data_IF_320402422022
#
_entry.id   IF_320402422022
#
_cell.length_a   1.000
_cell.length_b   1.000
_cell.length_c   1.000
_cell.angle_alpha   90.00
_cell.angle_beta   90.00
_cell.angle_gamma   90.00
#
_symmetry.space_group_name_H-M   'P 1'
#
loop_
_entity.id
_entity.type
_entity.pdbx_description
1 polymer ?
#
# COMPACT_ATOMS: atom_id res chain seq x y z
N UNK A 1 7.35 -3.51 53.32
CA UNK A 1 7.00 -4.54 52.58
C UNK A 1 6.74 -4.26 50.90
N UNK A 2 7.67 -3.90 49.88
CA UNK A 2 7.26 -3.66 48.65
C UNK A 2 6.27 -4.33 48.21
N UNK A 3 5.40 -4.06 48.03
CA UNK A 3 4.18 -4.44 46.71
C UNK A 3 4.67 -3.88 45.10
N UNK A 4 6.23 -4.50 45.41
CA UNK A 4 6.30 -4.19 43.41
C UNK A 4 6.32 -5.44 42.52
N UNK A 5 4.97 -5.23 41.44
CA UNK A 5 5.03 -6.13 40.65
C UNK A 5 6.28 -6.03 39.84
N UNK A 6 6.76 -7.38 39.66
CA UNK A 6 8.27 -7.93 38.96
C UNK A 6 7.84 -7.57 37.37
N UNK A 7 9.18 -6.69 36.75
CA UNK A 7 9.47 -5.98 35.77
C UNK A 7 8.84 -6.60 34.40
N UNK A 8 8.78 -7.51 35.02
CA UNK A 8 8.63 -8.86 33.37
C UNK A 8 6.71 -8.79 33.36
N UNK A 9 5.99 -8.89 34.70
CA UNK A 9 4.79 -8.95 34.74
C UNK A 9 4.55 -7.57 34.08
N UNK A 10 4.88 -6.30 34.78
CA UNK A 10 4.64 -4.92 34.04
C UNK A 10 4.85 -5.42 32.70
N UNK A 11 5.88 -5.68 32.06
CA UNK A 11 6.01 -5.70 30.14
C UNK A 11 4.86 -6.71 29.70
N UNK A 12 4.55 -7.14 29.99
CA UNK A 12 3.48 -8.33 29.55
C UNK A 12 2.15 -7.59 30.08
N UNK A 13 2.10 -6.77 30.74
CA UNK A 13 0.54 -5.84 31.08
C UNK A 13 0.79 -4.74 29.94
N UNK A 14 1.65 -4.08 30.09
CA UNK A 14 1.85 -2.86 29.04
C UNK A 14 1.73 -3.55 27.70
N UNK A 15 2.42 -4.21 27.30
CA UNK A 15 2.45 -5.33 25.84
C UNK A 15 1.02 -5.31 25.47
N UNK A 16 -0.01 -5.43 26.28
CA UNK A 16 -1.45 -5.42 25.95
C UNK A 16 -2.43 -3.94 26.01
N UNK A 17 -1.98 -3.33 26.05
CA UNK A 17 -2.43 -1.68 25.92
C UNK A 17 -2.48 -1.32 24.80
N UNK A 18 -3.61 -0.81 24.26
CA UNK A 18 -4.19 0.00 23.15
C UNK A 18 -2.87 0.74 23.09
N UNK A 19 -2.64 1.66 22.10
CA UNK A 19 -1.39 2.36 21.25
C UNK A 19 -1.85 3.72 21.62
N UNK A 20 -3.00 4.25 22.17
CA UNK A 20 -3.14 5.70 22.73
C UNK A 20 -2.65 5.62 24.09
N UNK A 21 -2.94 4.28 24.86
CA UNK A 21 -2.60 3.66 26.28
C UNK A 21 -0.79 4.44 26.26
N UNK A 22 -0.28 3.27 25.44
CA UNK A 22 1.15 3.32 25.33
C UNK A 22 1.90 4.86 25.02
N UNK A 23 1.22 5.90 24.10
CA UNK A 23 1.71 6.74 24.27
C UNK A 23 2.06 7.70 24.99
N UNK A 24 0.99 7.52 26.19
CA UNK A 24 0.48 8.23 26.94
C UNK A 24 1.78 7.65 28.13
N UNK A 25 1.57 6.48 28.50
CA UNK A 25 2.58 6.09 29.27
C UNK A 25 4.38 6.07 28.99
N UNK A 26 4.69 6.62 27.69
CA UNK A 26 5.90 7.20 27.68
C UNK A 26 6.32 8.61 28.61
N UNK A 27 5.54 9.34 29.22
CA UNK A 27 5.32 9.77 30.05
C UNK A 27 5.63 9.65 31.33
N UNK A 28 5.26 8.51 31.84
CA UNK A 28 5.44 8.04 33.24
C UNK A 28 6.89 7.91 33.84
N UNK A 29 7.37 7.54 32.68
CA UNK A 29 8.92 7.40 33.07
C UNK A 29 9.66 6.98 32.28
N UNK A 30 11.04 6.88 32.64
CA UNK A 30 12.33 6.83 31.21
C UNK A 30 12.40 5.32 31.07
N UNK A 31 12.11 4.33 31.72
CA UNK A 31 12.11 2.66 32.23
C UNK A 31 11.27 2.41 30.81
N UNK A 32 9.88 2.95 31.20
CA UNK A 32 8.26 2.54 29.92
C UNK A 32 8.86 3.40 28.77
N UNK A 33 8.92 4.38 29.26
CA UNK A 33 9.51 4.99 27.36
C UNK A 33 10.35 4.01 26.48
N UNK A 34 11.62 3.86 27.44
CA UNK A 34 12.65 2.71 26.89
C UNK A 34 11.85 1.66 26.23
N UNK A 35 11.11 0.88 27.17
CA UNK A 35 10.86 -0.20 27.03
C UNK A 35 9.86 0.05 25.48
N UNK A 36 8.98 0.57 25.93
CA UNK A 36 8.03 1.17 24.49
C UNK A 36 8.88 1.24 23.69
N UNK A 37 9.40 2.02 23.40
CA UNK A 37 10.33 2.48 22.42
C UNK A 37 11.33 1.28 21.94
N UNK A 38 11.56 0.21 22.35
CA UNK A 38 12.41 -0.62 21.89
C UNK A 38 12.06 -1.86 20.46
N UNK A 39 12.74 -1.90 20.28
CA UNK A 39 12.37 -2.94 18.84
C UNK A 39 11.63 -4.45 18.84
N UNK A 40 12.23 -4.59 20.54
CA UNK A 40 11.75 -6.14 20.45
C UNK A 40 9.86 -5.87 21.23
N UNK A 41 9.58 -4.68 21.79
CA UNK A 41 8.81 -4.40 21.87
C UNK A 41 7.63 -4.13 21.08
N UNK A 42 7.93 -3.18 20.11
CA UNK A 42 7.12 -2.90 19.23
C UNK A 42 7.02 -4.16 18.15
N UNK A 43 8.00 -5.04 17.79
CA UNK A 43 7.59 -6.32 17.25
C UNK A 43 6.99 -7.45 17.55
N UNK A 44 6.77 -7.07 18.89
CA UNK A 44 6.09 -8.33 19.58
C UNK A 44 4.00 -7.86 20.35
N UNK A 45 4.22 -6.24 20.06
CA UNK A 45 3.07 -5.07 20.22
C UNK A 45 2.40 -5.90 19.11
N UNK A 46 1.02 -6.77 19.43
CA UNK A 46 0.36 -7.47 18.30
C UNK A 46 -1.34 -7.07 18.77
N UNK A 47 -1.24 -6.14 19.63
CA UNK A 47 -2.75 -5.94 20.69
C UNK A 47 -4.01 -5.94 19.73
N UNK A 48 -3.80 -5.37 18.56
CA UNK A 48 -5.08 -5.39 17.96
C UNK A 48 -4.99 -5.97 16.33
N UNK A 49 -6.13 -7.34 16.96
CA UNK A 49 -6.45 -7.42 15.02
C UNK A 49 -7.13 -7.02 14.60
N UNK A 50 -7.77 -5.72 15.40
CA UNK A 50 -8.36 -4.22 14.68
C UNK A 50 -7.90 -3.96 13.84
N UNK A 51 -8.26 -4.03 11.78
CA UNK A 51 -8.10 -3.59 10.64
C UNK A 51 -8.88 -2.75 10.50
N UNK A 52 -7.86 -1.58 10.13
CA UNK A 52 -8.42 -0.22 9.40
C UNK A 52 -8.68 -0.21 8.26
N UNK A 53 -9.15 0.67 7.38
CA UNK A 53 -9.31 1.25 5.89
C UNK A 53 -9.37 2.33 6.11
N UNK A 54 -7.83 2.71 5.23
CA UNK A 54 -7.25 3.97 5.10
C UNK A 54 -8.45 4.55 3.05
N UNK A 55 -8.78 5.19 3.12
CA UNK A 55 -9.51 6.57 2.31
C UNK A 55 -8.89 7.67 1.83
N UNK A 56 -8.46 7.38 1.02
CA UNK A 56 -7.86 8.80 0.43
C UNK A 56 -9.03 9.01 -1.00
N UNK A 57 -8.93 10.63 -1.31
CA UNK A 57 -9.93 10.63 -2.37
C UNK A 57 -9.92 12.43 -2.45
N UNK A 58 -10.13 13.05 -3.56
CA UNK A 58 -10.39 14.48 -3.70
C UNK A 58 -11.71 14.67 -4.05
N UNK A 59 -12.18 15.71 -3.30
CA UNK A 59 -13.62 16.64 -3.71
C UNK A 59 -13.49 17.08 -5.12
N UNK A 60 -14.87 17.74 -5.18
CA UNK A 60 -14.50 18.50 -7.03
C UNK A 60 -14.49 19.84 -6.04
N UNK A 61 -14.25 20.48 -5.35
CA UNK A 61 -14.36 21.89 -4.69
C UNK A 61 -12.87 22.10 -4.38
N UNK A 62 -11.81 22.10 -5.09
CA UNK A 62 -10.37 22.34 -5.00
C UNK A 62 -9.34 21.95 -4.04
N UNK A 63 -9.71 21.04 -3.43
CA UNK A 63 -8.85 20.34 -2.31
C UNK A 63 -7.59 19.93 -3.25
N UNK A 64 -6.58 20.76 -3.55
CA UNK A 64 -5.20 19.85 -3.28
C UNK A 64 -4.69 19.01 -2.39
N UNK A 65 -4.72 18.82 -1.15
CA UNK A 65 -4.75 18.20 -0.33
C UNK A 65 -5.41 17.17 -0.37
N UNK A 66 -5.53 16.10 -0.77
CA UNK A 66 -6.99 14.97 -0.58
C UNK A 66 -7.57 14.65 0.87
N UNK A 67 -8.58 14.43 0.61
CA UNK A 67 -8.97 14.12 2.01
C UNK A 67 -8.57 12.37 2.46
N UNK A 68 -8.14 12.04 3.78
CA UNK A 68 -8.06 10.78 4.54
C UNK A 68 -8.68 10.56 5.58
N UNK A 69 -9.58 9.89 5.74
CA UNK A 69 -10.13 8.96 6.14
C UNK A 69 -10.03 7.87 6.58
N UNK A 70 -10.29 7.37 8.00
CA UNK A 70 -10.02 5.92 8.02
C UNK A 70 -11.33 5.19 9.01
N UNK A 71 -12.03 4.30 9.22
CA UNK A 71 -12.98 3.19 9.52
C UNK A 71 -12.42 1.96 9.80
N UNK A 72 -12.99 1.72 11.23
CA UNK A 72 -12.88 0.52 11.86
C UNK A 72 -13.50 -0.49 10.68
N UNK A 73 -12.51 -1.73 10.56
CA UNK A 73 -13.10 -2.56 9.48
C UNK A 73 -13.31 -3.85 10.31
N UNK A 74 -14.56 -3.92 10.83
CA UNK A 74 -15.26 -5.09 11.80
C UNK A 74 -16.74 -4.68 11.33
N UNK A 75 -17.47 -5.21 12.07
CA UNK A 75 -18.77 -5.07 11.76
C UNK A 75 -19.62 -3.59 12.21
N UNK A 76 -18.86 -2.86 12.44
CA UNK A 76 -19.49 -1.85 12.71
C UNK A 76 -19.45 -0.85 11.46
N UNK A 77 -18.31 -1.18 10.62
CA UNK A 77 -18.19 -0.30 9.57
C UNK A 77 -19.60 -0.24 8.39
N UNK A 78 -19.82 0.81 7.80
CA UNK A 78 -18.96 2.31 8.02
C UNK A 78 -19.17 3.33 8.77
N UNK A 79 -19.85 3.06 10.35
CA UNK A 79 -20.46 4.05 11.23
C UNK A 79 -19.12 4.13 12.01
N UNK A 80 -17.92 3.99 12.62
CA UNK A 80 -16.86 4.38 13.40
C UNK A 80 -15.92 4.53 12.28
N UNK A 81 -16.18 5.93 12.34
CA UNK A 81 -14.71 6.65 11.38
C UNK A 81 -13.81 7.46 12.40
N UNK A 82 -12.92 7.95 11.73
CA UNK A 82 -12.30 9.33 12.30
C UNK A 82 -11.14 9.70 10.88
N UNK A 83 -10.98 11.23 10.74
CA UNK A 83 -10.28 12.34 9.98
C UNK A 83 -9.25 11.96 10.69
N UNK A 84 -8.37 11.75 9.91
CA UNK A 84 -6.32 12.08 9.85
C UNK A 84 -6.30 13.41 9.88
N UNK A 85 -5.55 13.98 10.59
CA UNK A 85 -4.44 15.54 10.32
C UNK A 85 -3.45 14.74 9.68
N UNK A 86 -3.46 15.52 8.42
CA UNK A 86 -1.91 14.79 8.00
C UNK A 86 -0.72 15.69 8.62
N UNK A 87 0.09 15.02 8.51
CA UNK A 87 1.65 15.88 8.97
C UNK A 87 2.36 16.77 7.81
N UNK A 88 2.62 18.27 8.68
CA UNK A 88 3.12 18.98 7.60
C UNK A 88 4.15 18.04 6.57
N UNK A 89 4.72 17.51 6.41
CA UNK A 89 5.70 16.97 5.46
C UNK A 89 5.16 16.09 4.31
N UNK A 90 3.49 15.50 4.15
CA UNK A 90 3.06 14.52 3.71
C UNK A 90 1.88 16.37 2.94
N UNK A 91 1.98 17.56 3.52
CA UNK A 91 0.85 18.87 3.34
C UNK A 91 1.79 19.60 2.11
N UNK A 92 3.24 19.24 2.23
CA UNK A 92 4.24 20.59 1.90
C UNK A 92 4.73 19.26 0.05
N UNK A 93 4.65 18.28 -0.33
CA UNK A 93 4.48 16.84 -1.42
C UNK A 93 3.27 17.81 -2.60
N UNK A 94 4.34 17.94 -3.04
CA UNK A 94 3.69 18.42 -4.65
C UNK A 94 3.11 17.01 -4.90
N UNK A 95 2.36 16.65 -6.06
CA UNK A 95 1.53 15.48 -7.22
C UNK A 95 2.15 14.10 -6.15
N UNK A 96 1.59 14.68 -5.05
CA UNK A 96 1.35 13.15 -3.50
C UNK A 96 0.89 12.05 -3.85
N UNK A 97 1.37 10.69 -4.01
CA UNK A 97 1.16 9.18 -4.17
C UNK A 97 1.26 8.54 -3.06
N UNK A 98 0.28 7.58 -2.99
CA UNK A 98 0.97 6.70 -2.16
C UNK A 98 1.24 5.59 -2.71
N UNK A 99 2.59 4.91 -2.35
CA UNK A 99 3.23 3.67 -3.10
C UNK A 99 2.31 2.61 -2.65
N UNK A 100 2.11 2.97 -1.14
CA UNK A 100 1.71 1.29 -0.62
C UNK A 100 1.86 1.56 0.58
N UNK A 101 1.21 0.30 1.31
CA UNK A 101 0.64 0.28 3.18
C UNK A 101 1.35 -1.02 3.24
N UNK A 102 2.25 -1.03 4.40
CA UNK A 102 2.54 -2.02 4.94
C UNK A 102 2.88 -1.94 6.18
N UNK A 103 2.67 -3.22 7.49
CA UNK A 103 2.88 -3.02 8.67
C UNK A 103 2.42 -1.94 9.19
N UNK A 104 1.31 -1.28 9.61
CA UNK A 104 0.60 -0.29 9.52
C UNK A 104 0.97 1.10 9.31
N UNK A 105 2.40 1.28 8.48
CA UNK A 105 2.71 2.42 7.81
C UNK A 105 2.15 2.86 6.13
N UNK A 106 2.13 3.79 5.51
CA UNK A 106 2.00 4.31 4.18
C UNK A 106 2.65 4.78 3.87
N UNK A 107 3.45 5.11 2.67
CA UNK A 107 4.56 5.70 2.04
C UNK A 107 3.94 6.40 0.63
N UNK A 108 4.66 7.33 0.93
CA UNK A 108 3.89 8.55 0.19
C UNK A 108 4.94 8.67 -0.67
N UNK A 109 5.24 9.26 -1.96
CA UNK A 109 6.00 9.59 -2.85
C UNK A 109 5.56 11.16 -3.47
N UNK A 110 6.80 12.10 -4.22
CA UNK A 110 5.97 13.37 -4.07
C UNK A 110 7.11 14.10 -4.36
N UNK A 111 6.87 15.46 -4.53
CA UNK A 111 8.40 16.21 -4.66
C UNK A 111 8.23 17.47 -3.55
N UNK A 112 9.35 18.00 -3.42
CA UNK A 112 8.92 18.89 -2.08
C UNK A 112 10.14 19.99 -2.68
N UNK A 113 9.74 21.59 -3.41
CA UNK A 113 10.52 22.96 -3.25
C UNK A 113 11.40 21.71 -4.82
N UNK A 114 11.37 21.14 -5.82
CA UNK A 114 12.00 20.34 -6.60
C UNK A 114 12.27 19.71 -6.45
N UNK A 115 12.80 19.00 -5.27
CA UNK A 115 13.44 17.82 -5.26
C UNK A 115 12.28 16.49 -4.72
N UNK A 116 12.80 15.46 -5.35
CA UNK A 116 11.46 14.06 -5.23
C UNK A 116 12.31 13.71 -3.65
N UNK A 117 10.94 13.36 -3.17
CA UNK A 117 10.88 13.11 -1.58
C UNK A 117 10.15 11.87 -1.65
N UNK A 118 10.09 10.85 -0.37
CA UNK A 118 9.43 9.91 0.38
C UNK A 118 9.05 10.09 1.81
N UNK A 119 7.67 10.22 1.96
CA UNK A 119 7.37 10.29 3.50
C UNK A 119 6.71 9.00 3.68
N UNK A 120 7.55 8.53 4.75
CA UNK A 120 6.83 7.77 5.78
C UNK A 120 5.63 7.69 6.58
N UNK A 121 4.03 7.46 7.05
CA UNK A 121 3.65 8.28 8.13
C UNK A 121 2.59 7.06 8.70
N UNK A 122 3.18 6.85 10.19
CA UNK A 122 2.10 6.12 10.39
C UNK A 122 0.86 6.90 11.07
N UNK A 123 -0.17 6.68 10.63
CA UNK A 123 -1.39 7.09 11.54
C UNK A 123 -1.69 7.53 13.11
N UNK A 124 -1.40 5.43 13.39
CA UNK A 124 -1.36 5.73 14.46
C UNK A 124 -0.78 6.01 16.13
N UNK A 125 0.43 6.60 15.41
CA UNK A 125 0.87 7.65 16.30
C UNK A 125 1.60 9.23 15.86
N UNK A 126 0.36 9.29 14.59
CA UNK A 126 0.95 10.31 14.11
C UNK A 126 1.90 11.13 13.68
N UNK A 127 2.94 10.33 13.62
CA UNK A 127 4.42 10.73 13.27
C UNK A 127 4.92 10.50 11.96
N UNK A 128 5.63 11.08 11.34
CA UNK A 128 6.12 11.08 9.85
C UNK A 128 7.69 10.74 9.62
N UNK A 129 8.35 10.37 8.84
CA UNK A 129 9.58 10.57 8.42
C UNK A 129 10.26 10.91 6.78
N UNK A 130 10.30 11.95 6.66
CA UNK A 130 11.04 11.93 5.14
C UNK A 130 12.16 11.41 5.15
N UNK A 131 12.54 10.81 3.77
CA UNK A 131 13.78 10.45 3.14
C UNK A 131 13.82 10.97 1.40
N UNK A 132 15.27 11.95 1.80
CA UNK A 132 15.38 12.98 0.17
C UNK A 132 15.68 11.18 -1.01
N UNK A 133 15.21 11.41 -1.90
CA UNK A 133 15.28 10.34 -3.39
C UNK A 133 17.02 10.91 -3.77
N UNK A 134 17.34 9.86 -4.18
CA UNK A 134 18.85 10.35 -4.63
C UNK A 134 18.15 11.00 -6.21
N UNK A 135 18.71 11.98 -6.63
CA UNK A 135 18.86 13.27 -7.41
C UNK A 135 19.57 12.53 -8.85
N UNK A 136 17.96 11.99 -9.66
CA UNK A 136 18.52 11.27 -11.44
C UNK A 136 17.66 11.96 -12.05
N UNK A 137 19.71 12.72 -12.60
CA UNK A 137 19.26 13.45 -14.07
C UNK A 137 19.46 12.70 -15.20
N UNK A 138 18.22 11.68 -15.51
CA UNK A 138 18.24 11.08 -16.76
C UNK A 138 16.59 11.22 -17.13
N UNK A 139 16.82 11.38 -18.76
CA UNK A 139 15.70 12.34 -19.58
C UNK A 139 14.80 10.63 -20.00
N UNK A 140 15.10 9.20 -19.15
CA UNK A 140 14.72 8.35 -19.89
C UNK A 140 13.90 7.26 -19.20
N UNK A 141 14.64 7.04 -17.67
CA UNK A 141 13.80 6.10 -17.10
C UNK A 141 12.29 5.89 -16.88
N UNK A 142 11.57 4.75 -16.76
CA UNK A 142 10.55 5.19 -15.72
C UNK A 142 11.05 4.27 -14.12
N UNK A 143 11.21 5.09 -13.12
CA UNK A 143 11.49 4.31 -11.98
C UNK A 143 10.03 4.32 -11.58
N UNK A 144 10.15 3.05 -10.71
CA UNK A 144 9.20 2.63 -9.60
C UNK A 144 9.69 2.49 -8.35
N UNK A 145 9.16 3.26 -7.54
CA UNK A 145 9.29 3.22 -5.78
C UNK A 145 7.94 2.12 -5.49
N UNK A 146 8.53 1.27 -4.75
CA UNK A 146 8.52 0.23 -3.42
C UNK A 146 8.18 0.45 -2.15
N UNK A 147 7.60 0.70 -1.46
CA UNK A 147 7.80 0.16 -0.17
C UNK A 147 7.24 -0.88 0.80
N UNK A 148 8.11 -1.90 1.55
CA UNK A 148 7.73 -2.68 2.69
C UNK A 148 8.24 -2.52 3.36
N UNK A 149 7.21 -3.28 5.35
CA UNK A 149 8.49 -3.70 6.33
C UNK A 149 8.88 -4.71 6.42
N UNK A 150 10.03 -5.09 6.74
CA UNK A 150 10.92 -6.22 7.09
C UNK A 150 9.33 -6.82 8.23
N UNK A 151 9.02 -8.22 8.30
CA UNK A 151 8.16 -8.79 9.20
C UNK A 151 9.41 -8.82 10.06
N UNK A 152 10.44 -9.23 10.35
CA UNK A 152 11.55 -10.02 11.40
C UNK A 152 12.15 -8.40 11.74
N UNK A 153 12.63 -7.73 11.18
CA UNK A 153 13.37 -6.78 12.18
C UNK A 153 12.34 -5.20 12.27
N UNK A 154 11.39 -5.31 11.44
CA UNK A 154 10.01 -4.00 11.98
C UNK A 154 10.50 -2.93 11.08
N UNK A 155 11.77 -3.03 10.22
CA UNK A 155 12.30 -1.86 9.61
C UNK A 155 11.94 -1.79 8.45
N UNK A 156 11.18 -0.68 7.90
CA UNK A 156 10.39 0.09 6.86
C UNK A 156 11.89 0.00 5.52
N UNK A 157 11.80 -0.61 4.46
CA UNK A 157 12.39 -0.31 3.62
C UNK A 157 11.69 -0.13 1.90
N UNK A 158 12.58 1.02 1.55
CA UNK A 158 12.01 1.34 0.01
C UNK A 158 13.09 0.34 -0.80
N UNK A 159 12.31 -0.15 -2.44
CA UNK A 159 12.96 -0.52 -3.05
C UNK A 159 12.41 0.64 -4.76
N UNK A 160 13.65 0.77 -4.99
CA UNK A 160 13.64 1.60 -6.49
C UNK A 160 13.58 0.73 -7.54
N UNK A 161 13.09 0.34 -8.71
CA UNK A 161 13.23 0.02 -10.16
C UNK A 161 13.71 1.12 -10.90
N UNK A 162 14.38 1.03 -11.73
CA UNK A 162 14.64 2.38 -12.70
C UNK A 162 14.55 1.24 -13.76
N UNK A 163 14.06 1.95 -14.90
CA UNK A 163 13.78 0.76 -16.09
C UNK A 163 13.90 1.65 -16.95
N UNK A 164 15.08 0.87 -17.92
CA UNK A 164 15.38 1.97 -19.42
C UNK A 164 14.86 1.20 -20.59
N UNK A 165 13.93 2.12 -20.83
CA UNK A 165 13.03 1.01 -21.91
C UNK A 165 13.62 1.57 -23.39
N UNK A 166 14.08 2.44 -23.84
CA UNK A 166 14.07 3.46 -25.18
C UNK A 166 15.68 2.87 -25.19
N UNK A 167 16.52 2.86 -24.86
CA UNK A 167 18.02 2.53 -24.47
C UNK A 167 18.34 1.20 -24.64
N UNK A 168 18.25 0.35 -23.65
CA UNK A 168 18.97 -0.36 -23.15
C UNK A 168 18.18 -2.04 -22.77
N UNK A 169 16.95 -1.25 -23.20
CA UNK A 169 15.80 -2.74 -22.10
C UNK A 169 16.46 -3.28 -20.96
N UNK A 170 17.52 -2.79 -20.04
CA UNK A 170 17.78 -3.20 -18.66
C UNK A 170 17.42 -2.24 -17.25
N UNK A 171 17.33 -3.38 -16.62
CA UNK A 171 16.64 -2.41 -14.71
C UNK A 171 17.90 -2.52 -13.81
N UNK A 172 17.41 -1.78 -13.31
CA UNK A 172 18.55 -1.12 -11.84
C UNK A 172 17.54 -0.91 -10.71
N UNK A 173 17.90 -1.89 -9.73
CA UNK A 173 17.53 -2.12 -8.52
C UNK A 173 18.32 -1.43 -7.29
N UNK A 174 17.95 -0.40 -6.45
CA UNK A 174 18.39 -0.10 -5.11
C UNK A 174 17.40 -0.03 -4.14
N UNK A 175 17.89 -0.72 -2.96
CA UNK A 175 17.05 -0.57 -1.30
C UNK A 175 17.60 0.26 -0.57
N UNK A 176 16.25 0.97 0.08
CA UNK A 176 16.95 2.30 1.20
C UNK A 176 16.20 1.35 2.44
N UNK A 177 16.61 1.60 3.15
CA UNK A 177 16.53 0.46 4.94
C UNK A 177 16.76 1.26 6.01
N UNK A 178 15.51 1.96 6.43
CA UNK A 178 15.53 3.18 7.47
C UNK A 178 16.31 3.16 8.55
N UNK A 179 16.48 2.09 9.14
CA UNK A 179 17.18 2.03 10.42
C UNK A 179 19.13 2.62 10.23
N UNK A 180 19.55 1.71 8.55
CA UNK A 180 20.48 2.25 8.09
C UNK A 180 21.37 3.69 7.76
N UNK A 181 19.43 4.58 6.89
CA UNK A 181 19.42 5.54 6.47
C UNK A 181 20.34 5.48 5.41
N UNK A 182 20.53 4.51 4.43
CA UNK A 182 21.29 4.32 3.40
C UNK A 182 20.83 4.04 1.71
N UNK A 183 20.86 4.19 0.65
CA UNK A 183 20.07 3.34 -0.46
C UNK A 183 21.97 2.63 -0.81
N UNK A 184 21.25 1.08 -1.08
CA UNK A 184 22.39 0.18 -1.64
C UNK A 184 21.86 -0.62 -3.06
N UNK A 185 22.87 -0.71 -3.77
CA UNK A 185 22.47 -1.16 -5.55
C UNK A 185 21.89 -2.51 -5.14
N UNK A 186 21.13 -3.02 -5.54
CA UNK A 186 20.24 -4.74 -5.64
C UNK A 186 20.88 -5.47 -7.51
N UNK A 187 20.84 -4.37 -8.06
CA UNK A 187 20.60 -4.80 -9.96
C UNK A 187 20.91 -6.29 -10.27
N UNK A 188 22.50 -6.25 -9.17
CA UNK A 188 22.95 -8.09 -9.65
C UNK A 188 21.71 -9.10 -9.09
N UNK A 189 20.89 -9.13 -8.67
CA UNK A 189 19.88 -9.89 -8.38
C UNK A 189 18.39 -10.04 -8.98
N UNK A 190 18.84 -8.86 -9.99
CA UNK A 190 17.43 -8.91 -10.94
C UNK A 190 17.36 -9.94 -12.22
N UNK A 191 16.33 -10.39 -12.96
CA UNK A 191 15.77 -11.11 -13.55
C UNK A 191 17.25 -10.93 -15.02
N UNK A 192 17.74 -11.82 -15.44
CA UNK A 192 18.30 -11.78 -16.61
C UNK A 192 17.22 -11.23 -17.87
N UNK A 193 16.12 -11.58 -17.85
CA UNK A 193 15.36 -11.25 -18.77
C UNK A 193 14.65 -9.86 -18.70
N UNK A 194 14.45 -8.38 -19.61
CA UNK A 194 13.69 -7.60 -19.41
C UNK A 194 12.11 -7.78 -18.98
N UNK A 195 12.12 -7.17 -18.29
CA UNK A 195 10.74 -6.81 -17.69
C UNK A 195 9.92 -5.88 -17.35
N UNK A 196 8.79 -5.44 -17.80
CA UNK A 196 8.07 -4.33 -17.14
C UNK A 196 6.64 -4.54 -15.90
N UNK A 197 7.11 -3.91 -15.01
CA UNK A 197 6.36 -3.82 -13.84
C UNK A 197 5.41 -2.51 -13.58
N UNK A 198 4.25 -2.38 -12.98
CA UNK A 198 2.67 -1.82 -12.90
C UNK A 198 2.54 -1.59 -11.37
N UNK A 199 1.74 -0.60 -11.20
CA UNK A 199 1.41 -0.02 -9.79
C UNK A 199 0.00 -0.76 -10.23
N UNK A 200 -0.84 -1.30 -9.26
CA UNK A 200 -0.31 -0.95 -7.77
C UNK A 200 0.62 -1.96 -7.22
N UNK A 201 1.20 -1.73 -5.93
CA UNK A 201 1.93 -2.64 -5.26
C UNK A 201 0.75 -3.44 -4.26
N UNK A 202 1.42 -4.47 -4.16
CA UNK A 202 0.96 -5.08 -2.63
C UNK A 202 1.57 -5.74 -2.17
N UNK A 203 1.71 -5.58 -0.71
CA UNK A 203 2.58 -6.08 0.55
C UNK A 203 1.65 -7.11 1.11
N UNK A 204 2.10 -8.65 1.06
CA UNK A 204 1.71 -10.09 1.90
C UNK A 204 2.52 -10.22 2.06
N UNK A 205 2.92 -10.97 3.70
CA UNK A 205 3.48 -11.34 4.60
C UNK A 205 4.86 -10.39 4.34
N UNK A 206 5.97 -11.10 4.00
CA UNK A 206 7.38 -10.76 3.90
C UNK A 206 7.52 -10.22 2.14
N UNK A 207 6.50 -10.15 1.77
CA UNK A 207 6.62 -10.28 -0.33
C UNK A 207 6.10 -9.11 -0.36
N UNK A 208 6.64 -8.35 -1.62
CA UNK A 208 6.25 -7.32 -2.02
C UNK A 208 5.81 -7.78 -3.78
N UNK A 209 4.39 -7.12 -4.17
CA UNK A 209 3.93 -8.29 -5.74
C UNK A 209 3.57 -6.99 -6.36
N UNK A 210 3.76 -6.92 -7.48
CA UNK A 210 3.57 -6.51 -8.74
C UNK A 210 3.27 -7.20 -9.92
N UNK A 211 2.32 -6.66 -10.47
CA UNK A 211 1.97 -6.92 -12.24
C UNK A 211 2.98 -6.82 -13.01
N UNK A 212 3.67 -7.68 -13.44
CA UNK A 212 4.62 -7.28 -14.59
C UNK A 212 4.26 -8.69 -15.70
N UNK A 213 5.00 -7.90 -17.04
CA UNK A 213 4.82 -8.65 -18.50
C UNK A 213 6.36 -8.58 -18.94
N UNK A 214 6.50 -9.29 -20.00
CA UNK A 214 7.62 -9.36 -21.03
C UNK A 214 7.58 -8.41 -22.11
N UNK A 215 8.35 -7.48 -22.33
CA UNK A 215 8.22 -6.11 -23.22
C UNK A 215 8.69 -7.38 -24.22
N UNK A 216 9.67 -8.12 -24.82
CA UNK A 216 10.03 -8.59 -25.68
C UNK A 216 9.91 -9.02 -26.93
N UNK A 217 8.85 -10.01 -26.21
CA UNK A 217 7.91 -10.70 -27.23
C UNK A 217 6.95 -10.26 -28.31
N UNK A 218 7.84 -9.76 -29.50
CA UNK A 218 7.20 -9.20 -30.40
C UNK A 218 7.37 -10.17 -31.73
N UNK A 219 7.78 -11.20 -31.20
CA UNK A 219 8.02 -12.47 -32.42
C UNK A 219 7.08 -13.72 -32.19
N UNK A 220 6.14 -13.77 -31.33
CA UNK A 220 4.82 -14.64 -31.20
C UNK A 220 3.41 -13.94 -31.89
N UNK A 221 2.76 -14.71 -32.03
CA UNK A 221 1.63 -14.46 -32.44
C UNK A 221 0.28 -14.32 -30.71
N UNK A 222 1.27 -14.42 -29.90
CA UNK A 222 0.49 -14.68 -28.50
C UNK A 222 0.63 -12.71 -28.12
N UNK A 223 -0.73 -12.37 -27.56
CA UNK A 223 -0.16 -11.02 -26.88
C UNK A 223 0.49 -11.23 -25.70
N UNK A 224 1.26 -10.59 -25.13
CA UNK A 224 1.81 -10.16 -24.01
C UNK A 224 2.13 -11.63 -23.02
N UNK A 225 3.53 -11.46 -22.10
CA UNK A 225 3.36 -12.89 -21.24
C UNK A 225 3.69 -11.78 -19.70
N UNK A 226 2.15 -11.90 -19.62
CA UNK A 226 2.29 -11.41 -18.02
C UNK A 226 2.29 -12.45 -16.96
N UNK A 227 3.04 -11.52 -15.89
CA UNK A 227 3.48 -12.40 -14.42
C UNK A 227 3.16 -11.52 -13.41
N UNK A 228 3.72 -12.61 -11.85
CA UNK A 228 3.60 -11.20 -11.38
C UNK A 228 4.70 -11.31 -10.61
N UNK A 229 5.65 -10.23 -10.47
CA UNK A 229 6.95 -10.02 -9.79
C UNK A 229 6.96 -9.96 -8.18
N UNK A 230 7.67 -10.25 -7.79
CA UNK A 230 7.86 -10.74 -6.27
C UNK A 230 9.49 -9.72 -5.59
N UNK A 231 9.19 -9.18 -4.49
CA UNK A 231 10.82 -9.44 -3.92
C UNK A 231 10.35 -9.64 -2.68
N UNK A 232 11.46 -10.66 -2.28
CA UNK A 232 11.28 -10.56 -0.17
C UNK A 232 12.31 -9.82 0.54
N UNK A 233 11.58 -9.05 1.24
CA UNK A 233 11.76 -7.85 2.04
C UNK A 233 13.08 -8.17 2.99
N UNK A 234 13.03 -9.54 2.92
CA UNK A 234 13.76 -9.99 4.40
C UNK A 234 15.11 -10.62 3.96
N UNK A 235 14.87 -10.59 2.80
CA UNK A 235 15.83 -11.79 2.29
C UNK A 235 16.54 -10.71 0.86
N UNK A 236 15.74 -9.81 0.61
CA UNK A 236 15.95 -9.03 -0.93
C UNK A 236 16.68 -9.23 -2.16
N UNK A 237 15.59 -10.33 -2.40
CA UNK A 237 16.09 -11.32 -3.68
C UNK A 237 14.26 -11.23 -4.42
N UNK A 238 14.34 -11.01 -5.66
CA UNK A 238 13.60 -11.07 -6.56
C UNK A 238 13.07 -12.16 -6.92
N UNK A 239 12.04 -12.79 -7.51
CA UNK A 239 11.04 -13.80 -7.56
C UNK A 239 9.93 -13.20 -8.46
N UNK A 240 9.52 -14.73 -9.27
CA UNK A 240 8.78 -14.78 -9.94
C UNK A 240 7.51 -15.68 -9.76
N UNK A 241 6.10 -15.09 -9.85
CA UNK A 241 4.99 -16.23 -9.73
C UNK A 241 4.24 -15.90 -10.86
N UNK A 242 4.21 -17.36 -11.40
CA UNK A 242 3.68 -17.95 -13.02
C UNK A 242 2.07 -17.28 -12.73
N UNK A 243 1.58 -17.10 -13.71
CA UNK A 243 -0.09 -16.54 -14.32
C UNK A 243 -0.90 -17.74 -14.73
N UNK A 244 -1.57 -18.50 -14.45
CA UNK A 244 -2.28 -19.26 -15.83
C UNK A 244 -2.67 -18.54 -16.55
N UNK A 245 -2.62 -19.66 -17.84
CA UNK A 245 -2.43 -19.02 -19.37
C UNK A 245 -3.96 -18.50 -20.14
N UNK A 246 -5.12 -18.96 -19.14
CA UNK A 246 -6.01 -17.78 -19.17
C UNK A 246 -5.53 -16.16 -18.94
N UNK A 247 -5.15 -16.11 -17.60
CA UNK A 247 -4.24 -14.37 -17.09
C UNK A 247 -3.47 -13.78 -18.20
N UNK A 248 -2.29 -14.89 -18.29
CA UNK A 248 -1.40 -14.88 -18.69
C UNK A 248 -1.19 -13.93 -20.13
N UNK A 249 -2.28 -14.42 -21.15
CA UNK A 249 -2.54 -13.56 -22.64
C UNK A 249 -3.53 -12.16 -22.26
N UNK A 250 -3.55 -11.47 -21.04
CA UNK A 250 -4.33 -10.33 -20.90
C UNK A 250 -4.18 -9.36 -21.43
N UNK A 251 -4.56 -7.97 -21.63
CA UNK A 251 -3.56 -6.89 -21.70
C UNK A 251 -3.07 -6.71 -20.53
N UNK A 252 -1.74 -6.11 -20.10
CA UNK A 252 -1.30 -5.89 -19.24
C UNK A 252 -2.30 -4.37 -18.17
N UNK A 253 -3.10 -3.80 -19.02
CA UNK A 253 -3.82 -2.89 -18.35
C UNK A 253 -5.27 -3.50 -17.87
N UNK A 254 -5.52 -4.77 -18.58
CA UNK A 254 -6.85 -5.65 -17.41
C UNK A 254 -6.67 -6.56 -16.62
N UNK A 255 -4.89 -6.23 -16.32
CA UNK A 255 -4.65 -6.82 -14.75
C UNK A 255 -4.56 -5.55 -13.66
N UNK A 256 -4.55 -6.37 -12.29
CA UNK A 256 -4.28 -5.28 -11.03
C UNK A 256 -3.90 -6.55 -10.27
N UNK A 257 -3.14 -6.46 -9.15
CA UNK A 257 -3.19 -6.89 -7.96
C UNK A 257 -3.76 -6.26 -6.94
N UNK A 258 -4.44 -6.75 -5.87
CA UNK A 258 -4.40 -6.51 -4.79
C UNK A 258 -4.47 -7.50 -3.26
N UNK A 259 -4.93 -7.72 -2.43
CA UNK A 259 -5.40 -8.56 -1.62
C UNK A 259 -6.28 -8.80 -0.64
N UNK A 260 -6.89 -9.59 0.26
CA UNK A 260 -7.90 -9.71 1.00
C UNK A 260 -6.80 -10.30 2.28
N UNK A 261 -6.88 -9.76 3.60
CA UNK A 261 -5.55 -10.13 4.67
C UNK A 261 -4.68 -10.45 3.86
N UNK A 262 -3.69 -11.40 4.19
CA UNK A 262 -2.27 -12.44 3.86
C UNK A 262 -2.70 -13.08 2.72
N UNK A 263 -3.96 -12.87 1.81
CA UNK A 263 -3.83 -13.80 0.51
C UNK A 263 -3.85 -12.34 -0.95
N UNK A 264 -2.79 -13.11 -1.67
CA UNK A 264 -2.98 -12.18 -3.19
C UNK A 264 -4.06 -12.70 -3.86
N UNK A 265 -4.44 -11.29 -4.30
CA UNK A 265 -5.89 -11.10 -5.22
C UNK A 265 -5.02 -10.93 -7.02
N UNK A 266 -5.70 -11.50 -7.45
CA UNK A 266 -5.66 -10.80 -8.92
C UNK A 266 -7.05 -10.41 -9.68
N UNK A 267 -7.17 -9.27 -9.95
CA UNK A 267 -8.54 -8.63 -10.09
C UNK A 267 -8.05 -8.56 -12.36
N UNK A 268 -8.86 -9.65 -12.69
CA UNK A 268 -9.01 -9.36 -14.43
C UNK A 268 -10.26 -8.35 -14.74
N UNK A 269 -10.21 -7.38 -15.26
CA UNK A 269 -11.19 -6.66 -16.15
C UNK A 269 -11.40 -6.97 -17.44
N UNK A 270 -12.69 -7.09 -17.75
CA UNK A 270 -13.30 -7.80 -19.07
C UNK A 270 -12.63 -7.11 -20.13
N UNK A 271 -12.76 -5.45 -20.13
CA UNK A 271 -12.39 -4.39 -21.35
C UNK A 271 -11.72 -3.43 -20.96
N UNK A 272 -11.27 -2.41 -21.58
CA UNK A 272 -10.84 -1.39 -21.41
C UNK A 272 -11.86 -0.26 -20.34
N UNK A 273 -13.09 -0.56 -20.52
CA UNK A 273 -14.10 0.12 -20.12
C UNK A 273 -14.29 -0.58 -18.87
N UNK A 274 -13.61 -1.59 -18.56
CA UNK A 274 -14.27 -1.93 -16.73
C UNK A 274 -15.30 -2.31 -16.45
N UNK A 275 -16.14 -3.06 -17.47
CA UNK A 275 -17.80 -2.92 -17.08
C UNK A 275 -17.82 -4.67 -16.25
N UNK A 276 -16.63 -5.22 -15.79
CA UNK A 276 -16.64 -6.58 -15.20
C UNK A 276 -15.52 -6.61 -14.60
N UNK A 277 -15.35 -6.70 -13.31
CA UNK A 277 -14.10 -7.41 -12.68
C UNK A 277 -14.44 -8.71 -12.24
N UNK A 278 -13.44 -9.72 -12.72
CA UNK A 278 -12.83 -11.14 -11.78
C UNK A 278 -12.54 -11.17 -11.05
N UNK A 279 -12.57 -11.93 -9.85
CA UNK A 279 -11.85 -11.51 -8.71
C UNK A 279 -11.38 -13.11 -8.55
N UNK A 280 -10.04 -13.30 -8.28
CA UNK A 280 -9.11 -14.46 -8.21
C UNK A 280 -7.89 -14.20 -7.10
N UNK A 281 -8.38 -15.43 -6.34
CA UNK A 281 -7.44 -15.87 -5.23
C UNK A 281 -6.66 -17.30 -5.61
N UNK A 282 -5.45 -16.82 -4.70
CA UNK A 282 -4.78 -17.64 -4.79
C UNK A 282 -4.83 -19.08 -3.56
N UNK A 283 -5.16 -20.64 -4.16
CA UNK A 283 -5.53 -21.61 -3.25
C UNK A 283 -4.30 -22.04 -2.64
N UNK A 284 -4.28 -22.47 -1.52
CA UNK A 284 -3.07 -22.75 -0.47
C UNK A 284 -3.10 -24.41 -0.66
N UNK A 285 -2.84 -25.02 -2.13
CA UNK A 285 -3.12 -26.64 -2.37
C UNK A 285 -2.03 -26.69 -2.42
N UNK A 286 -1.29 -27.80 -3.20
CA UNK A 286 -0.21 -28.12 -3.56
C UNK A 286 0.60 -27.57 -4.93
N UNK A 287 -0.16 -27.13 -5.58
CA UNK A 287 0.47 -26.01 -6.25
C UNK A 287 -0.42 -24.91 -6.17
N UNK A 288 0.40 -23.56 -6.55
CA UNK A 288 -0.19 -21.86 -6.11
C UNK A 288 -0.75 -21.99 -7.46
N UNK A 289 -1.89 -21.95 -7.83
CA UNK A 289 -2.79 -21.78 -9.13
C UNK A 289 -4.07 -20.95 -8.12
N UNK A 290 -4.04 -19.77 -9.23
CA UNK A 290 -4.84 -18.57 -9.49
C UNK A 290 -6.50 -19.43 -9.33
N UNK A 291 -7.53 -19.08 -8.72
CA UNK A 291 -9.41 -19.82 -8.97
C UNK A 291 -10.48 -18.62 -8.61
N UNK A 292 -10.59 -18.33 -9.43
CA UNK A 292 -11.95 -17.38 -9.71
C UNK A 292 -12.88 -17.49 -8.61
N UNK A 293 -12.89 -16.81 -7.89
CA UNK A 293 -13.99 -16.35 -7.00
C UNK A 293 -15.53 -16.10 -7.01
N UNK A 294 -15.92 -15.03 -7.75
CA UNK A 294 -16.80 -13.88 -8.50
C UNK A 294 -16.42 -13.23 -9.20
N UNK A 295 -17.40 -12.68 -9.88
CA UNK A 295 -17.37 -11.63 -10.57
C UNK A 295 -17.95 -10.44 -9.94
N UNK A 296 -17.42 -9.21 -10.26
CA UNK A 296 -17.89 -7.96 -9.64
C UNK A 296 -18.58 -7.27 -10.82
N UNK A 297 -20.18 -6.96 -11.34
CA UNK A 297 -20.57 -6.39 -12.32
C UNK A 297 -20.73 -5.20 -11.97
N UNK A 298 -20.55 -4.03 -13.21
CA UNK A 298 -21.09 -2.61 -13.16
C UNK A 298 -22.24 -2.97 -13.35
N UNK A 299 -23.18 -1.80 -12.29
CA UNK A 299 -25.17 -1.87 -12.19
C UNK A 299 -25.18 -1.30 -13.89
N UNK A 300 -25.74 -2.13 -14.62
CA UNK A 300 -26.67 -1.58 -16.39
C UNK A 300 -27.25 -0.66 -16.14
N UNK A 301 -27.55 -0.24 -15.53
CA UNK A 301 -28.78 1.18 -15.47
C UNK A 301 -28.23 2.65 -15.40
N UNK A 302 -26.96 2.66 -14.60
CA UNK A 302 -26.82 3.86 -14.08
C UNK A 302 -25.27 3.98 -14.09
N UNK A 303 -24.45 3.38 -14.16
CA UNK A 303 -23.23 3.23 -14.14
C UNK A 303 -22.32 2.67 -15.21
N UNK A 304 -21.18 3.56 -15.25
CA UNK A 304 -20.38 3.65 -16.44
C UNK A 304 -18.84 2.38 -16.44
N UNK A 305 -18.41 2.71 -15.84
CA UNK A 305 -17.51 1.91 -15.33
C UNK A 305 -16.98 1.16 -13.72
N UNK A 306 -16.40 0.13 -13.53
CA UNK A 306 -16.29 -0.19 -12.16
C UNK A 306 -14.38 -0.54 -11.87
N UNK A 307 -14.38 0.48 -10.68
CA UNK A 307 -13.01 -0.01 -10.30
C UNK A 307 -12.84 -0.89 -9.01
N UNK A 308 -12.07 -2.08 -8.65
CA UNK A 308 -12.31 -2.38 -7.64
C UNK A 308 -10.82 -1.91 -6.96
N UNK A 309 -10.92 -0.94 -5.67
CA UNK A 309 -10.14 -0.57 -5.13
C UNK A 309 -9.20 -0.98 -3.88
N UNK A 310 -10.02 -2.34 -3.37
CA UNK A 310 -9.07 -3.09 -2.49
C UNK A 310 -10.37 -3.86 -1.61
N UNK A 311 -10.07 -4.50 -0.32
CA UNK A 311 -10.94 -5.48 -0.12
C UNK A 311 -11.07 -4.95 1.80
N UNK A 312 -12.55 -5.40 2.53
CA UNK A 312 -12.51 -5.45 3.55
C UNK A 312 -12.17 -6.66 3.96
N UNK A 313 -11.54 -6.55 5.77
CA UNK A 313 -11.14 -7.59 6.38
C UNK A 313 -12.29 -9.38 6.16
N UNK A 314 -13.53 -9.11 5.95
CA UNK A 314 -14.17 -10.20 5.12
C UNK A 314 -14.50 -10.11 4.17
N UNK A 315 -13.39 -9.74 3.10
CA UNK A 315 -13.39 -10.11 1.47
C UNK A 315 -14.25 -9.88 0.83
N UNK A 316 -15.70 -8.55 1.13
CA UNK A 316 -16.12 -7.82 0.66
C UNK A 316 -14.95 -6.86 -0.69
N UNK A 317 -15.25 -6.86 -1.63
CA UNK A 317 -14.84 -5.69 -2.92
C UNK A 317 -15.56 -4.33 -2.10
N UNK A 318 -14.33 -3.46 -2.04
CA UNK A 318 -14.69 -1.63 -1.86
C UNK A 318 -14.20 -1.30 -3.42
N UNK A 319 -15.09 -0.67 -4.04
CA UNK A 319 -15.15 -0.48 -5.69
C UNK A 319 -15.65 1.00 -5.70
N UNK A 320 -14.89 1.36 -6.54
CA UNK A 320 -15.37 2.69 -7.63
C UNK A 320 -15.88 2.54 -8.35
N UNK A 321 -17.62 3.29 -8.74
CA UNK A 321 -18.57 3.15 -9.48
C UNK A 321 -18.71 4.45 -9.97
N UNK A 322 -18.44 4.53 -11.18
CA UNK A 322 -18.28 5.71 -12.08
C UNK A 322 -20.30 5.76 -12.61
N UNK A 323 -20.91 6.92 -12.26
CA UNK A 323 -22.14 7.13 -12.90
C UNK A 323 -21.95 7.39 -13.81
N UNK A 324 -23.04 6.93 -15.21
CA UNK A 324 -23.14 7.51 -16.82
C UNK A 324 -23.97 8.45 -16.25
N UNK A 325 -24.70 9.15 -15.75
CA UNK A 325 -25.87 9.79 -16.14
C UNK A 325 -25.54 11.34 -15.24
N UNK A 326 -25.06 11.42 -15.18
CA UNK A 326 -24.27 12.90 -13.87
C UNK A 326 -23.94 14.00 -15.03
N UNK A 327 -24.16 15.35 -15.20
CA UNK A 327 -23.07 16.10 -16.35
C UNK A 327 -21.83 16.51 -15.57
N UNK A 328 -21.66 15.93 -14.42
CA UNK A 328 -20.67 16.22 -13.79
C UNK A 328 -19.70 14.43 -13.15
N UNK A 329 -18.65 14.57 -13.73
CA UNK A 329 -18.08 13.12 -13.96
C UNK A 329 -17.54 13.22 -12.94
N UNK A 330 -18.75 11.88 -11.69
CA UNK A 330 -18.39 11.49 -10.52
C UNK A 330 -18.30 9.84 -10.47
N UNK A 331 -17.90 9.79 -9.07
CA UNK A 331 -17.76 8.26 -9.11
C UNK A 331 -18.06 8.29 -7.43
N UNK A 332 -19.18 7.13 -7.04
CA UNK A 332 -19.66 6.65 -5.94
C UNK A 332 -18.58 5.57 -5.05
N UNK A 333 -18.26 5.72 -4.18
CA UNK A 333 -17.54 4.31 -3.33
C UNK A 333 -18.66 3.71 -2.52
N UNK A 334 -18.34 2.77 -2.74
CA UNK A 334 -19.50 1.12 -2.37
C UNK A 334 -18.65 0.18 -1.92
N UNK A 335 -19.82 -0.80 -1.44
CA UNK A 335 -19.32 -2.11 -1.35
C UNK A 335 -19.97 -2.93 -1.72
N UNK A 336 -19.47 -3.99 -2.66
CA UNK A 336 -19.76 -4.87 -3.33
C UNK A 336 -20.27 -6.64 -2.28
N UNK A 337 -21.36 -6.90 -2.46
CA UNK A 337 -21.60 -7.85 -1.71
C UNK A 337 -21.93 -8.93 -2.11
N UNK A 338 -20.98 -10.07 -2.95
CA UNK A 338 -20.93 -11.30 -3.68
C UNK A 338 -21.94 -12.29 -3.14
N UNK A 339 -22.64 -12.47 -2.37
CA UNK A 339 -23.44 -13.71 -1.91
C UNK A 339 -24.80 -13.16 -2.74
N UNK A 340 -25.24 -12.22 -2.47
CA UNK A 340 -26.48 -11.72 -3.47
C UNK A 340 -26.32 -10.05 -3.89
N UNK A 341 -25.29 -10.22 -4.66
CA UNK A 341 -24.84 -9.39 -5.91
C UNK A 341 -25.23 -7.86 -5.99
N UNK A 342 -25.20 -7.49 -4.41
CA UNK A 342 -25.40 -5.58 -4.52
C UNK A 342 -24.47 -4.89 -3.76
N UNK A 343 -24.71 -3.78 -4.36
CA UNK A 343 -23.78 -2.57 -4.05
C UNK A 343 -24.56 -1.13 -3.05
N UNK A 344 -23.64 -1.28 -1.73
CA UNK A 344 -23.67 -0.49 -0.60
C UNK A 344 -23.10 0.67 -0.61
N UNK A 345 -24.08 1.98 -1.08
CA UNK A 345 -23.01 3.02 -0.48
C UNK A 345 -22.63 3.16 0.60
N UNK A 346 -21.48 4.07 0.66
CA UNK A 346 -20.23 4.54 1.95
C UNK A 346 -20.52 5.93 2.35
N UNK A 347 -21.70 6.78 1.48
CA UNK A 347 -21.93 8.26 1.65
C UNK A 347 -20.90 8.73 1.28
N UNK A 348 -19.99 8.69 0.24
CA UNK A 348 -18.53 9.32 -0.50
C UNK A 348 -18.71 9.30 -2.02
N UNK A 349 -18.69 10.28 -2.12
CA UNK A 349 -18.34 10.87 -3.51
C UNK A 349 -17.62 11.41 -3.86
N UNK A 350 -16.80 10.90 -4.92
CA UNK A 350 -15.12 12.03 -5.21
C UNK A 350 -15.16 11.87 -7.03
N UNK A 351 -13.94 12.45 -7.49
CA UNK A 351 -13.36 12.81 -8.32
C UNK A 351 -12.74 11.49 -9.02
N UNK A 352 -13.16 10.78 -10.29
CA UNK A 352 -13.24 9.41 -10.94
C UNK A 352 -11.28 9.32 -10.54
N UNK A 353 -11.03 8.16 -10.40
CA UNK A 353 -9.86 7.61 -9.98
C UNK A 353 -8.42 8.59 -8.70
N UNK A 354 -9.00 9.02 -8.44
CA UNK A 354 -8.37 9.71 -7.25
C UNK A 354 -8.96 8.94 -5.97
N UNK A 355 -10.14 8.03 -5.95
CA UNK A 355 -10.11 7.19 -4.56
C UNK A 355 -8.80 5.90 -4.66
N UNK A 356 -7.94 5.95 -3.07
CA UNK A 356 -7.13 4.89 -2.85
C UNK A 356 -7.97 4.22 -1.28
N UNK A 357 -8.02 2.84 -1.47
CA UNK A 357 -8.15 2.11 0.04
C UNK A 357 -7.04 1.17 0.15
N UNK A 358 -6.44 1.19 1.26
CA UNK A 358 -5.79 0.67 1.91
C UNK A 358 -5.79 0.10 3.45
N UNK A 359 -5.92 -1.43 3.44
CA UNK A 359 -5.87 -1.98 4.89
C UNK A 359 -4.83 -1.69 6.07
N UNK A 360 -5.06 -1.26 6.65
CA UNK A 360 -3.61 -1.13 8.06
C UNK A 360 -4.19 -1.28 9.39
N UNK A 361 -2.95 -1.95 10.26
CA UNK A 361 -3.17 -2.08 11.90
C UNK A 361 -2.01 -0.98 12.18
N UNK A 362 -2.66 -0.71 13.78
CA UNK A 362 -2.33 0.13 14.05
C UNK A 362 -0.63 -0.35 14.62
N UNK A 363 0.14 0.55 15.00
CA UNK A 363 1.21 0.02 15.39
C UNK A 363 2.21 1.40 15.65
N UNK A 364 3.38 0.94 16.37
CA UNK A 364 4.61 1.55 17.16
C UNK A 364 5.87 2.04 16.14
N UNK A 365 5.93 1.08 15.01
CA UNK A 365 6.94 1.76 13.90
C UNK A 365 7.08 3.28 13.96
N UNK A 366 8.51 3.75 13.95
CA UNK A 366 8.68 5.24 13.76
C UNK A 366 8.58 5.95 15.01
N UNK A 367 8.34 5.26 16.16
CA UNK A 367 7.78 5.75 17.46
C UNK A 367 9.35 6.92 18.34
N UNK A 368 10.37 5.80 18.37
CA UNK A 368 11.69 5.92 18.10
C UNK A 368 12.62 7.24 17.27
N UNK A 369 11.93 7.31 16.17
CA UNK A 369 12.61 8.05 15.39
C UNK A 369 12.00 9.65 15.25
N UNK A 370 12.60 10.47 15.17
CA UNK A 370 12.84 11.81 15.54
C UNK A 370 11.70 12.49 14.11
N UNK A 371 10.78 13.55 14.45
CA UNK A 371 10.20 13.97 13.02
C UNK A 371 11.56 14.73 12.56
N UNK A 372 11.28 14.71 11.19
CA UNK A 372 12.02 15.39 10.07
C UNK A 372 11.64 16.81 10.22
N UNK A 373 12.13 17.97 10.92
CA UNK A 373 11.41 18.58 10.71
C UNK A 373 12.61 19.41 9.54
N UNK A 374 11.83 19.36 8.59
CA UNK A 374 12.97 20.48 7.26
C UNK A 374 12.56 22.12 8.67
N UNK A 375 13.96 22.10 8.75
CA UNK A 375 14.23 24.01 9.04
C UNK A 375 13.97 24.31 7.87
N UNK A 376 13.77 25.10 7.29
CA UNK A 376 13.51 26.58 6.75
C UNK A 376 14.72 27.18 6.94
N UNK A 377 16.06 27.02 6.14
CA UNK A 377 16.76 28.12 5.95
C UNK A 377 16.51 28.78 5.21
N UNK A 378 16.05 29.86 5.90
CA UNK A 378 15.39 31.22 4.98
C UNK A 378 17.31 31.52 4.54
N UNK A 379 17.61 31.79 3.43
CA UNK A 379 18.86 32.55 3.02
C UNK A 379 18.33 33.72 2.80
N UNK A 380 19.12 34.68 3.35
CA UNK A 380 18.52 36.24 2.94
C UNK A 380 18.94 36.79 2.13
#
# INVERSE_FOLDING_TARGET
>A
MSDEIPFHILELIIKRLPIVSLLQFRSVSKTWKSLIESSNFIAAHNVTDSQHLLIRYEDKESDTVGKYLSFVDDDTFPHQRFVHTLPHSIKLLKNANIVGSSFGLFCFHGYNLGTEMVVLWNPSIRKSITVPMPNKFTLDPETNLCFGVSPVTTDPKMVEITQFHKTSYHCEANVYTVSSGKWRNLSNYLPSKPFRIFSPQVVVDRFIYWCAFDPMNVDSELPNHNFIMSFDITNESFGVVELPDSLRRHSPKQLCISKVRESLVMLEYDSYEKRACSVWMIENGVEKSFTKRFTVEAPHYWSKSITTLGFRKNGKPIVEVENAHICYEQVALMVYEPNIECFKYLGMYGKPGTFFVHSYIETLVLIGQSDSNIEVEDDV
#
